data_IF_057226014702
#
_entry.id   IF_057226014702
#
_cell.length_a   1.000
_cell.length_b   1.000
_cell.length_c   1.000
_cell.angle_alpha   90.00
_cell.angle_beta   90.00
_cell.angle_gamma   90.00
#
_symmetry.space_group_name_H-M   'P 1'
#
loop_
_entity.id
_entity.type
_entity.pdbx_description
1 polymer ?
#
# COMPACT_ATOMS: atom_id res chain seq x y z
N UNK A 1 24.11 20.52 32.96
CA UNK A 1 22.55 20.82 33.76
C UNK A 1 22.43 18.93 33.77
N UNK A 2 21.94 18.48 34.62
CA UNK A 2 21.88 16.75 34.67
C UNK A 2 21.18 16.45 33.98
N UNK A 3 21.43 15.55 32.94
CA UNK A 3 20.05 15.15 32.14
C UNK A 3 18.96 14.04 32.79
N UNK A 4 17.85 14.86 32.81
CA UNK A 4 16.24 13.87 33.61
C UNK A 4 16.09 12.72 33.22
N UNK A 5 16.89 11.58 33.59
CA UNK A 5 16.17 10.06 33.21
C UNK A 5 14.97 10.15 33.16
N UNK A 6 14.58 10.43 31.85
CA UNK A 6 12.49 9.97 31.50
C UNK A 6 12.64 8.96 31.60
N UNK A 7 12.10 8.89 32.88
CA UNK A 7 10.81 7.99 33.79
C UNK A 7 10.32 7.20 32.64
N UNK A 8 10.71 6.25 32.48
CA UNK A 8 10.22 4.66 31.94
C UNK A 8 8.24 4.64 32.30
N UNK A 9 7.69 5.60 32.48
CA UNK A 9 6.59 5.49 33.47
C UNK A 9 6.15 4.40 32.93
N UNK A 10 5.52 3.68 31.21
CA UNK A 10 4.99 2.94 31.06
C UNK A 10 5.62 1.14 31.59
N UNK A 11 6.43 1.22 31.97
CA UNK A 11 7.03 -0.10 32.72
C UNK A 11 6.10 -0.69 34.09
N UNK A 12 5.49 0.24 34.81
CA UNK A 12 4.66 0.24 36.12
C UNK A 12 3.04 -0.36 35.57
N UNK A 13 2.83 0.30 33.80
CA UNK A 13 1.28 -0.24 33.84
C UNK A 13 1.54 -1.69 33.52
N UNK A 14 0.15 -2.46 33.69
CA UNK A 14 -0.43 -3.50 33.71
C UNK A 14 -0.86 -3.34 31.95
N UNK A 15 -0.85 -4.82 31.45
CA UNK A 15 -1.59 -4.64 30.09
C UNK A 15 -2.89 -5.27 30.79
N UNK A 16 -3.95 -4.41 30.06
CA UNK A 16 -5.37 -5.47 29.57
C UNK A 16 -5.38 -6.95 29.57
N UNK A 17 -6.63 -7.38 30.60
CA UNK A 17 -6.23 -8.75 30.76
C UNK A 17 -7.44 -9.29 29.87
N UNK A 18 -7.68 -10.01 28.53
CA UNK A 18 -8.84 -10.37 27.18
C UNK A 18 -9.78 -8.94 27.37
N UNK A 19 -9.60 -7.91 26.89
CA UNK A 19 -11.24 -7.17 26.32
C UNK A 19 -10.90 -7.25 24.91
N UNK A 20 -11.06 -8.66 24.64
CA UNK A 20 -11.61 -8.51 22.80
C UNK A 20 -12.90 -9.60 22.81
N UNK A 21 -13.68 -9.26 21.16
CA UNK A 21 -14.69 -9.93 20.79
C UNK A 21 -13.80 -11.62 20.50
N UNK A 22 -14.49 -12.64 21.06
CA UNK A 22 -13.68 -13.90 20.87
C UNK A 22 -13.90 -13.97 19.34
N UNK A 23 -14.27 -13.56 18.33
CA UNK A 23 -14.24 -14.11 17.02
C UNK A 23 -13.59 -12.52 16.34
N UNK A 24 -12.28 -11.96 17.09
CA UNK A 24 -11.67 -10.56 16.68
C UNK A 24 -10.25 -11.61 15.63
N UNK A 25 -10.40 -11.06 14.65
CA UNK A 25 -9.01 -11.50 13.84
C UNK A 25 -7.67 -10.87 14.50
N UNK A 26 -6.73 -11.57 14.64
CA UNK A 26 -5.35 -11.25 15.25
C UNK A 26 -4.79 -10.00 14.46
N UNK A 27 -4.26 -9.01 15.35
CA UNK A 27 -3.72 -7.92 14.68
C UNK A 27 -2.87 -7.91 13.65
N UNK A 28 -2.15 -7.10 12.98
CA UNK A 28 -1.24 -7.44 11.98
C UNK A 28 -0.05 -6.36 12.44
N UNK A 29 1.21 -6.83 12.48
CA UNK A 29 1.96 -5.92 12.76
C UNK A 29 3.66 -6.05 11.69
N UNK A 30 3.76 -5.71 10.93
CA UNK A 30 4.76 -5.20 9.66
C UNK A 30 6.16 -4.79 10.32
N UNK A 31 7.05 -5.18 10.90
CA UNK A 31 8.06 -4.15 11.36
C UNK A 31 9.09 -3.79 9.84
N UNK A 32 9.12 -2.14 10.06
CA UNK A 32 9.75 -1.66 8.82
C UNK A 32 9.15 -1.93 7.39
N UNK A 33 8.08 -1.43 7.71
CA UNK A 33 7.11 -1.85 6.35
C UNK A 33 7.39 -1.29 5.22
N UNK A 34 7.57 -0.04 4.79
CA UNK A 34 8.48 0.62 3.82
C UNK A 34 9.26 -0.13 3.41
N UNK A 35 10.25 -1.07 3.81
CA UNK A 35 11.69 -1.91 3.70
C UNK A 35 11.53 -3.29 3.70
N UNK A 36 12.62 -3.64 4.27
CA UNK A 36 12.57 -4.96 4.87
C UNK A 36 12.94 -6.22 4.08
N UNK A 37 12.28 -7.34 4.03
CA UNK A 37 12.24 -8.60 2.63
C UNK A 37 11.68 -8.03 1.32
N UNK A 38 12.28 -7.89 0.27
CA UNK A 38 12.25 -7.45 -0.67
C UNK A 38 11.26 -8.24 -1.85
N UNK A 39 11.39 -10.00 -1.44
CA UNK A 39 10.50 -11.37 -1.88
C UNK A 39 8.84 -10.59 -1.03
N UNK A 40 8.31 -10.09 -0.56
CA UNK A 40 7.38 -9.56 -0.12
C UNK A 40 6.82 -8.41 -1.04
N UNK A 41 7.91 -7.72 -1.94
CA UNK A 41 7.18 -6.72 -3.24
C UNK A 41 6.92 -7.39 -3.97
N UNK A 42 5.54 -7.42 -4.50
CA UNK A 42 4.61 -8.20 -5.34
C UNK A 42 5.12 -7.25 -6.96
N UNK A 43 5.61 -7.56 -8.08
CA UNK A 43 5.87 -6.66 -9.43
C UNK A 43 4.21 -6.57 -10.15
N UNK A 44 4.09 -5.24 -10.36
CA UNK A 44 3.22 -5.13 -11.66
C UNK A 44 3.77 -5.44 -12.94
N UNK A 45 5.29 -4.46 -12.88
CA UNK A 45 5.98 -4.40 -13.83
C UNK A 45 7.61 -4.31 -13.67
N UNK A 46 8.15 -3.70 -14.65
CA UNK A 46 9.74 -4.21 -14.05
C UNK A 46 9.94 -3.40 -13.00
N UNK A 47 9.48 -1.61 -13.20
CA UNK A 47 9.83 -0.89 -12.69
C UNK A 47 8.83 -0.58 -11.46
N UNK A 48 7.69 -0.96 -10.82
CA UNK A 48 6.58 -0.96 -10.46
C UNK A 48 6.68 -1.91 -9.40
N UNK A 49 5.91 -2.06 -7.88
CA UNK A 49 5.63 -2.98 -7.15
C UNK A 49 5.36 -3.03 -5.81
N UNK A 50 4.17 -3.74 -5.60
CA UNK A 50 3.27 -3.41 -4.12
C UNK A 50 3.57 -4.50 -3.13
N UNK A 51 3.70 -3.76 -1.93
CA UNK A 51 3.93 -4.83 -0.98
C UNK A 51 2.49 -4.72 0.19
N UNK A 52 1.75 -5.86 -0.08
CA UNK A 52 0.80 -5.79 0.68
C UNK A 52 1.05 -6.03 2.26
N UNK A 53 0.19 -5.22 3.00
CA UNK A 53 0.12 -5.10 4.42
C UNK A 53 -0.75 -6.02 4.95
N UNK A 54 -1.97 -5.34 4.55
CA UNK A 54 -3.22 -6.77 4.72
C UNK A 54 -4.08 -6.61 3.82
N UNK A 55 -5.34 -7.57 4.02
CA UNK A 55 -6.21 -7.99 2.27
C UNK A 55 -7.43 -8.42 3.51
N UNK A 56 -8.59 -7.59 2.64
CA UNK A 56 -9.69 -7.97 2.66
C UNK A 56 -10.65 -8.09 1.40
N UNK A 57 -10.85 -9.95 1.57
CA UNK A 57 -11.36 -10.43 0.29
C UNK A 57 -12.79 -10.35 0.41
N UNK A 58 -13.39 -10.35 1.06
CA UNK A 58 -15.08 -9.99 2.00
C UNK A 58 -15.05 -8.62 1.08
N UNK A 59 -14.67 -7.49 1.48
CA UNK A 59 -14.37 -6.07 1.25
C UNK A 59 -14.38 -5.51 -0.03
N UNK A 60 -13.34 -6.14 -0.87
CA UNK A 60 -12.61 -5.32 -1.74
C UNK A 60 -11.40 -4.46 -1.36
N UNK A 61 -11.11 -4.75 -0.33
CA UNK A 61 -10.07 -3.81 0.19
C UNK A 61 -8.72 -4.35 0.67
N UNK A 62 -7.52 -3.75 0.27
CA UNK A 62 -6.34 -3.85 0.63
C UNK A 62 -5.60 -2.41 1.43
N UNK A 63 -4.55 -2.34 1.56
CA UNK A 63 -3.54 -1.90 2.21
C UNK A 63 -1.97 -2.18 2.10
N UNK A 64 -0.97 -1.38 1.14
CA UNK A 64 0.10 -1.73 0.74
C UNK A 64 0.76 -0.75 0.20
N UNK A 65 2.72 -1.22 0.05
CA UNK A 65 3.27 0.24 -0.37
C UNK A 65 3.27 0.23 -1.70
N UNK A 66 2.84 0.90 -2.86
CA UNK A 66 3.17 1.08 -3.85
C UNK A 66 4.74 1.71 -3.86
N UNK A 67 5.86 0.74 -4.90
CA UNK A 67 6.63 1.25 -4.92
C UNK A 67 7.35 1.29 -6.77
N UNK A 68 8.08 2.77 -7.03
CA UNK A 68 7.81 2.96 -8.30
C UNK A 68 9.98 3.31 -8.07
N UNK A 69 11.22 2.07 -8.43
CA UNK A 69 12.35 2.16 -8.65
C UNK A 69 12.68 3.49 -9.48
N UNK A 70 11.64 3.74 -10.70
CA UNK A 70 12.36 4.86 -11.40
C UNK A 70 11.03 5.68 -11.72
N UNK A 71 11.77 6.88 -12.40
CA UNK A 71 10.45 8.18 -13.12
C UNK A 71 9.72 6.99 -14.26
N UNK A 72 8.65 7.84 -14.49
CA UNK A 72 8.11 7.07 -15.66
C UNK A 72 6.27 7.07 -15.33
N UNK A 73 5.42 6.39 -15.98
CA UNK A 73 4.19 6.37 -15.97
C UNK A 73 3.86 4.78 -15.07
N UNK A 74 3.17 5.15 -13.97
CA UNK A 74 2.76 3.91 -13.20
C UNK A 74 1.66 3.65 -13.84
N UNK A 75 0.28 3.75 -13.52
CA UNK A 75 -0.88 3.87 -14.13
C UNK A 75 -1.83 4.70 -14.66
N UNK A 76 -2.80 4.12 -15.30
CA UNK A 76 -4.07 5.44 -15.06
C UNK A 76 -5.53 4.23 -14.94
N UNK A 77 -6.27 5.25 -14.32
CA UNK A 77 -7.14 4.65 -13.80
C UNK A 77 -8.15 5.71 -12.65
N UNK A 78 -9.21 4.70 -12.42
CA UNK A 78 -10.05 5.70 -11.23
C UNK A 78 -10.50 4.66 -10.34
N UNK A 79 -10.92 5.53 -9.17
CA UNK A 79 -12.01 4.42 -8.39
C UNK A 79 -13.16 4.46 -8.08
N UNK A 80 -14.00 3.55 -7.91
CA UNK A 80 -15.62 3.93 -7.27
C UNK A 80 -15.63 4.55 -5.86
N UNK A 81 -14.45 4.12 -5.34
CA UNK A 81 -14.68 4.52 -4.05
C UNK A 81 -13.46 5.64 -3.48
N UNK A 82 -13.52 5.88 -2.17
CA UNK A 82 -12.26 6.76 -1.94
C UNK A 82 -10.62 5.60 -1.76
N UNK A 83 -9.86 6.26 -1.62
CA UNK A 83 -8.85 6.05 -1.89
C UNK A 83 -7.41 6.99 -0.63
N UNK A 84 -6.81 6.56 0.18
CA UNK A 84 -5.94 7.49 1.19
C UNK A 84 -4.19 7.24 1.03
N UNK A 85 -3.77 7.74 0.61
CA UNK A 85 -2.65 7.84 0.14
C UNK A 85 -1.45 8.74 1.17
N UNK A 86 0.00 8.46 1.72
CA UNK A 86 0.54 8.48 2.31
C UNK A 86 2.08 8.21 1.98
N UNK A 87 2.65 9.42 1.26
CA UNK A 87 3.60 9.60 1.37
C UNK A 87 5.03 9.42 1.60
N UNK A 88 5.62 8.07 1.42
CA UNK A 88 6.61 7.62 2.54
C UNK A 88 7.79 8.23 2.17
N UNK A 89 8.67 7.82 0.77
CA UNK A 89 9.78 8.78 0.09
C UNK A 89 9.35 9.11 -1.36
N UNK A 90 10.40 9.41 -2.08
CA UNK A 90 10.57 10.12 -3.45
C UNK A 90 9.22 11.16 -3.99
N UNK A 91 9.41 11.13 -4.94
CA UNK A 91 8.22 12.03 -5.52
C UNK A 91 6.85 11.35 -6.90
N UNK A 92 5.99 11.86 -6.69
CA UNK A 92 5.04 11.49 -7.22
C UNK A 92 3.67 12.46 -7.69
N UNK A 93 3.05 12.20 -8.68
CA UNK A 93 1.40 13.07 -8.60
C UNK A 93 0.95 12.43 -9.92
N UNK A 94 -0.58 13.49 -9.79
CA UNK A 94 -1.47 12.98 -11.04
C UNK A 94 -1.48 13.96 -12.02
N UNK A 95 -0.89 13.46 -13.42
CA UNK A 95 -1.06 14.73 -14.62
C UNK A 95 -2.02 15.61 -14.33
N UNK A 96 -3.62 14.91 -13.75
CA UNK A 96 -4.69 16.16 -14.28
C UNK A 96 -4.19 16.71 -12.99
N UNK A 97 -3.27 16.85 -12.08
CA UNK A 97 -2.91 17.68 -10.83
C UNK A 97 -1.87 18.67 -10.81
N UNK A 98 -2.38 20.38 -10.39
CA UNK A 98 -0.78 20.97 -10.30
C UNK A 98 0.60 20.29 -9.09
N UNK A 99 -0.47 19.82 -8.14
CA UNK A 99 0.69 19.17 -6.66
C UNK A 99 1.56 18.17 -7.37
N UNK A 100 2.36 18.05 -6.24
CA UNK A 100 3.39 16.77 -6.84
C UNK A 100 3.50 16.36 -5.09
N UNK A 101 3.73 15.24 -4.87
CA UNK A 101 3.77 14.86 -3.59
C UNK A 101 4.89 14.42 -3.07
N UNK A 102 6.20 14.27 -1.95
CA UNK A 102 6.69 14.00 -1.87
C UNK A 102 6.87 13.70 0.08
N UNK A 103 7.50 12.93 0.67
CA UNK A 103 7.39 12.57 1.66
C UNK A 103 7.15 13.58 2.67
N UNK A 104 5.97 12.74 3.81
CA UNK A 104 5.23 13.39 5.00
C UNK A 104 4.06 13.62 4.08
N UNK A 105 3.76 13.48 2.67
CA UNK A 105 2.27 14.79 2.11
C UNK A 105 1.21 13.54 2.11
N UNK A 106 0.20 13.50 2.49
CA UNK A 106 -1.36 12.83 2.73
C UNK A 106 -2.42 13.43 1.82
N UNK A 107 -2.97 12.49 0.63
CA UNK A 107 -3.59 12.60 -0.08
C UNK A 107 -4.75 12.17 -0.15
N UNK A 108 -5.97 12.59 -0.20
CA UNK A 108 -7.44 12.04 -0.13
C UNK A 108 -8.08 11.75 -1.50
N UNK A 109 -8.24 10.59 -2.65
CA UNK A 109 -8.76 10.31 -3.66
C UNK A 109 -9.90 10.29 -3.78
N UNK A 110 -10.56 11.08 -4.62
CA UNK A 110 -12.29 11.64 -4.76
C UNK A 110 -12.78 10.16 -5.36
N UNK A 111 -13.90 9.58 -4.57
CA UNK A 111 -14.44 8.65 -5.86
C UNK A 111 -14.51 8.99 -6.75
N UNK A 112 -14.50 8.45 -8.11
CA UNK A 112 -14.66 8.72 -9.47
C UNK A 112 -14.06 9.94 -10.04
N UNK A 113 -12.92 9.95 -9.35
CA UNK A 113 -12.08 10.80 -10.49
C UNK A 113 -11.15 9.93 -10.79
N UNK A 114 -10.58 10.28 -12.24
CA UNK A 114 -9.52 9.81 -13.03
C UNK A 114 -8.39 10.19 -13.11
N UNK A 115 -7.65 9.19 -12.60
CA UNK A 115 -5.97 10.19 -12.69
C UNK A 115 -4.85 9.17 -13.60
N UNK A 116 -3.90 10.09 -14.00
CA UNK A 116 -2.70 9.36 -14.38
C UNK A 116 -1.39 9.72 -13.46
N UNK A 117 -1.03 8.18 -13.03
CA UNK A 117 -0.16 8.26 -11.93
C UNK A 117 1.49 8.35 -12.59
N UNK A 118 1.97 9.28 -12.13
CA UNK A 118 3.31 9.44 -12.41
C UNK A 118 4.69 8.91 -11.31
N UNK A 119 5.52 8.78 -11.21
CA UNK A 119 6.36 9.22 -10.63
C UNK A 119 7.54 9.85 -11.19
N UNK A 120 8.06 11.22 -10.17
CA UNK A 120 9.31 11.59 -10.57
C UNK A 120 10.93 11.42 -10.34
N UNK A 121 11.07 12.17 -11.10
CA UNK A 121 12.82 11.58 -10.86
C UNK A 121 13.08 12.23 -9.34
N UNK A 122 13.62 11.58 -9.02
CA UNK A 122 13.96 11.82 -7.03
C UNK A 122 15.20 11.12 -6.95
N UNK A 123 16.18 10.92 -5.74
CA UNK A 123 17.47 10.45 -5.33
C UNK A 123 16.70 9.00 -4.75
N UNK A 124 15.69 9.25 -4.26
CA UNK A 124 14.95 7.78 -3.48
C UNK A 124 13.92 6.95 -4.19
N UNK A 125 13.49 5.85 -4.29
CA UNK A 125 12.46 5.48 -5.06
C UNK A 125 11.17 5.76 -4.28
N UNK A 126 10.24 6.02 -5.37
CA UNK A 126 8.46 6.44 -4.85
C UNK A 126 8.18 5.52 -3.85
N UNK A 127 7.71 5.85 -2.85
CA UNK A 127 7.22 4.87 -2.12
C UNK A 127 6.08 5.27 -1.44
N UNK A 128 4.77 4.60 -1.55
CA UNK A 128 3.67 5.43 -1.03
C UNK A 128 2.43 4.10 -0.43
N UNK A 129 2.26 4.57 1.08
CA UNK A 129 0.97 3.71 1.55
C UNK A 129 -0.05 3.71 0.75
N UNK A 130 -1.09 3.22 0.32
CA UNK A 130 -2.08 2.93 0.14
C UNK A 130 -3.40 2.41 0.79
N UNK A 131 -4.79 3.14 1.09
CA UNK A 131 -5.75 1.96 1.48
C UNK A 131 -6.53 2.21 0.57
N UNK A 132 -6.97 1.28 -0.66
CA UNK A 132 -7.63 0.63 -1.48
C UNK A 132 -8.73 0.04 -1.36
N UNK A 133 -10.27 0.84 -1.58
CA UNK A 133 -11.26 0.34 -2.02
C UNK A 133 -11.36 -0.03 -3.21
N UNK A 134 -11.38 -1.78 -3.70
CA UNK A 134 -11.18 -1.31 -5.00
C UNK A 134 -12.51 -1.79 -5.66
N UNK A 135 -12.51 -2.12 -6.92
CA UNK A 135 -11.66 -2.00 -8.10
C UNK A 135 -11.37 -0.86 -8.49
N UNK A 136 -9.73 -0.96 -9.10
CA UNK A 136 -9.38 -0.06 -9.71
C UNK A 136 -9.97 0.13 -10.92
N UNK A 137 -10.15 0.80 -12.02
CA UNK A 137 -10.71 0.78 -13.20
C UNK A 137 -9.64 1.21 -14.02
N UNK A 138 -9.21 1.06 -14.55
CA UNK A 138 -8.05 0.81 -15.91
C UNK A 138 -8.42 1.47 -17.02
N UNK A 139 -7.93 2.49 -17.57
CA UNK A 139 -7.72 3.42 -18.40
C UNK A 139 -6.71 3.36 -19.58
N UNK A 140 -7.00 3.32 -20.91
CA UNK A 140 -6.12 3.98 -21.80
C UNK A 140 -5.57 5.03 -21.99
N UNK A 141 -4.96 5.25 -23.07
CA UNK A 141 -4.74 7.20 -22.99
C UNK A 141 -5.51 8.19 -23.36
N UNK A 142 -6.70 7.50 -24.05
CA UNK A 142 -8.10 8.65 -24.54
C UNK A 142 -9.17 8.55 -23.53
N UNK A 143 -8.97 8.05 -22.12
CA UNK A 143 -10.00 7.75 -21.16
C UNK A 143 -10.94 6.25 -20.98
N UNK A 144 -10.61 5.47 -22.37
CA UNK A 144 -11.24 4.68 -22.15
C UNK A 144 -11.25 3.02 -21.07
N UNK A 145 -12.02 2.25 -20.94
CA UNK A 145 -11.57 1.30 -20.20
C UNK A 145 -11.44 0.46 -20.80
N UNK A 146 -9.74 -0.42 -20.08
CA UNK A 146 -8.62 -1.03 -20.48
C UNK A 146 -9.07 -2.16 -19.33
N UNK A 147 -9.90 -2.45 -18.89
CA UNK A 147 -9.86 -3.49 -17.45
C UNK A 147 -10.41 -3.26 -16.02
N UNK A 148 -9.90 -4.16 -14.89
CA UNK A 148 -10.47 -3.77 -13.75
C UNK A 148 -9.06 -4.08 -12.72
N UNK A 149 -8.72 -3.74 -11.95
CA UNK A 149 -8.05 -5.21 -10.89
C UNK A 149 -8.82 -5.13 -9.30
N UNK A 150 -8.69 -5.92 -9.26
CA UNK A 150 -9.63 -6.24 -7.58
C UNK A 150 -8.68 -6.81 -6.68
N UNK A 151 -9.63 -7.38 -5.57
CA UNK A 151 -8.99 -7.73 -4.28
C UNK A 151 -8.05 -9.39 -5.23
N UNK A 152 -9.17 -9.96 -5.58
CA UNK A 152 -8.82 -11.44 -6.21
C UNK A 152 -8.01 -11.02 -7.13
N UNK A 153 -8.08 -10.34 -7.88
CA UNK A 153 -6.45 -10.31 -9.20
C UNK A 153 -5.57 -10.09 -8.04
N UNK A 154 -5.07 -9.23 -7.41
CA UNK A 154 -4.40 -9.06 -6.16
C UNK A 154 -3.93 -10.00 -5.45
N UNK A 155 -4.53 -11.18 -4.66
CA UNK A 155 -4.32 -12.48 -3.87
C UNK A 155 -3.70 -13.28 -5.01
N UNK A 156 -3.96 -13.19 -6.56
CA UNK A 156 -3.64 -13.88 -7.43
C UNK A 156 -2.17 -13.48 -7.88
N UNK A 157 -1.52 -12.37 -8.06
CA UNK A 157 -0.62 -11.83 -8.03
C UNK A 157 0.58 -12.20 -7.22
N UNK A 158 -0.13 -11.85 -5.97
CA UNK A 158 0.67 -12.26 -4.71
C UNK A 158 0.83 -13.93 -4.52
N UNK A 159 0.22 -14.57 -4.86
CA UNK A 159 0.23 -16.16 -4.83
C UNK A 159 1.39 -16.52 -5.96
N UNK A 160 1.16 -16.36 -6.61
CA UNK A 160 1.99 -16.33 -8.03
C UNK A 160 3.63 -15.92 -7.83
N UNK A 161 3.69 -14.34 -7.38
CA UNK A 161 4.60 -14.16 -6.80
C UNK A 161 5.65 -15.22 -5.54
N UNK A 162 4.78 -14.92 -4.72
CA UNK A 162 5.41 -15.30 -3.05
C UNK A 162 6.12 -17.30 -3.51
N UNK A 163 5.19 -18.10 -4.33
CA UNK A 163 5.55 -19.17 -4.84
C UNK A 163 6.87 -19.00 -5.66
N UNK A 164 7.35 -18.16 -6.40
CA UNK A 164 8.01 -18.02 -7.27
C UNK A 164 9.19 -17.80 -6.21
N UNK A 165 9.22 -16.61 -5.62
CA UNK A 165 10.12 -16.47 -4.41
C UNK A 165 10.56 -17.42 -3.13
N UNK A 166 9.97 -18.08 -3.27
CA UNK A 166 9.96 -19.51 -2.69
C UNK A 166 9.37 -19.22 -0.69
N UNK A 167 8.63 -18.47 -0.63
CA UNK A 167 7.84 -17.92 -0.11
C UNK A 167 6.52 -18.64 0.37
N UNK A 168 6.15 -19.45 -0.70
CA UNK A 168 4.87 -20.39 -0.63
C UNK A 168 3.43 -19.34 -1.19
N UNK A 169 2.84 -19.75 -1.69
CA UNK A 169 1.65 -19.10 -2.16
C UNK A 169 0.45 -19.06 -1.19
N UNK A 170 0.55 -19.63 -0.37
CA UNK A 170 -0.64 -19.20 0.62
C UNK A 170 0.25 -18.70 1.71
N UNK A 171 1.35 -17.76 1.60
CA UNK A 171 1.80 -17.15 2.22
C UNK A 171 0.72 -15.40 2.76
N UNK A 172 0.32 -15.02 1.80
CA UNK A 172 -0.54 -14.14 1.27
C UNK A 172 -1.82 -14.37 2.35
N UNK A 173 -2.13 -15.61 2.73
CA UNK A 173 -3.26 -15.79 3.86
C UNK A 173 -3.13 -15.52 5.26
N UNK A 174 -1.57 -14.82 5.28
CA UNK A 174 -1.29 -14.13 6.74
C UNK A 174 -1.66 -13.02 6.78
N UNK A 175 -1.94 -11.89 5.58
CA UNK A 175 -2.50 -10.59 5.41
C UNK A 175 -4.19 -10.92 5.36
N UNK A 176 -4.77 -11.73 5.61
CA UNK A 176 -6.50 -11.64 5.15
C UNK A 176 -6.78 -11.41 6.49
N UNK A 177 -7.77 -10.15 6.43
CA UNK A 177 -8.46 -9.72 7.52
C UNK A 177 -9.93 -9.42 7.08
#
# INVERSE_FOLDING_TARGET
MPETAKTEFWKDLKPIQKVFQLDALPEVYTHDAPNGDERLFVPFTDTVSSKPLWISPGQNKWCDILMAKSAGLVNRHYHPHEVFAFTISGKWGYLEHEWTATAGDFIYETPGEAHTLVAYEHKDPMKVFFVVQGPLIWLDENGGSAGHFDVHDYIKLCRAHYEKVGLGADYVKKLFR
#
